data_IF_386583873299
#
_entry.id   IF_386583873299
#
_cell.length_a   1.000
_cell.length_b   1.000
_cell.length_c   1.000
_cell.angle_alpha   90.00
_cell.angle_beta   90.00
_cell.angle_gamma   90.00
#
_symmetry.space_group_name_H-M   'P 1'
#
loop_
_entity.id
_entity.type
_entity.pdbx_description
1 polymer ?
#
# COMPACT_ATOMS: atom_id res chain seq x y z
N UNK A 1 32.61 -2.25 7.02
CA UNK A 1 31.59 -3.32 7.41
C UNK A 1 31.13 -4.13 5.82
N UNK A 2 31.87 -4.70 5.40
CA UNK A 2 31.70 -5.59 4.24
C UNK A 2 30.00 -5.63 4.19
N UNK A 3 29.11 -5.55 3.11
CA UNK A 3 27.52 -6.01 3.13
C UNK A 3 28.06 -7.12 2.38
N UNK A 4 28.06 -8.01 3.23
CA UNK A 4 27.13 -9.50 2.44
C UNK A 4 26.55 -9.27 1.81
N UNK A 5 26.51 -10.15 0.64
CA UNK A 5 25.48 -10.18 -0.53
C UNK A 5 24.55 -11.28 -0.13
N UNK A 6 23.64 -11.32 -0.25
CA UNK A 6 21.98 -11.94 0.60
C UNK A 6 22.48 -13.14 -0.66
N UNK A 7 22.85 -14.71 -0.21
CA UNK A 7 22.34 -15.50 -1.29
C UNK A 7 21.29 -15.53 -1.51
N UNK A 8 20.92 -16.08 -2.88
CA UNK A 8 19.75 -16.60 -3.62
C UNK A 8 19.12 -17.29 -2.89
N UNK A 9 17.65 -17.67 -2.88
CA UNK A 9 17.44 -18.44 -2.29
C UNK A 9 17.21 -19.83 -3.64
N UNK A 10 17.52 -21.33 -3.20
CA UNK A 10 17.72 -21.99 -4.08
C UNK A 10 16.31 -22.76 -4.67
N UNK A 11 16.25 -23.42 -5.99
CA UNK A 11 14.87 -23.84 -6.67
C UNK A 11 14.03 -24.90 -5.09
N UNK A 12 14.61 -25.18 -4.83
CA UNK A 12 14.08 -26.66 -3.84
C UNK A 12 13.44 -25.27 -2.72
N UNK A 13 13.99 -24.56 -1.90
CA UNK A 13 14.16 -24.13 -0.82
C UNK A 13 12.66 -23.46 -1.22
N UNK A 14 11.99 -23.10 -2.83
CA UNK A 14 10.86 -22.07 -3.29
C UNK A 14 10.07 -22.98 -3.65
N UNK A 15 10.22 -24.25 -4.00
CA UNK A 15 9.09 -25.44 -4.20
C UNK A 15 8.86 -25.95 -2.95
N UNK A 16 9.44 -26.41 -1.90
CA UNK A 16 9.20 -26.80 -0.91
C UNK A 16 8.48 -25.43 -0.55
N UNK A 17 8.44 -24.32 -0.82
CA UNK A 17 8.06 -23.31 -0.12
C UNK A 17 6.81 -22.81 -0.30
N UNK A 18 6.36 -23.31 -1.87
CA UNK A 18 4.98 -23.38 -2.67
C UNK A 18 3.74 -24.29 -2.00
N UNK A 19 4.25 -25.66 -2.39
CA UNK A 19 3.97 -26.30 -1.51
C UNK A 19 3.06 -26.52 -0.37
N UNK A 20 3.90 -26.06 0.73
CA UNK A 20 3.51 -25.64 2.03
C UNK A 20 2.00 -24.44 1.80
N UNK A 21 2.19 -23.64 1.19
CA UNK A 21 1.44 -22.59 0.70
C UNK A 21 0.24 -22.86 -0.25
N UNK A 22 0.06 -24.02 -1.13
CA UNK A 22 -0.61 -24.51 -1.67
C UNK A 22 -1.64 -25.22 -0.59
N UNK A 23 -0.94 -25.89 0.28
CA UNK A 23 -1.67 -26.61 1.31
C UNK A 23 -2.29 -25.91 2.91
N UNK A 24 -1.51 -24.80 2.92
CA UNK A 24 -1.86 -24.01 3.59
C UNK A 24 -2.73 -22.83 3.05
N UNK A 25 -3.88 -22.37 2.80
CA UNK A 25 -4.77 -21.20 1.97
C UNK A 25 -4.92 -20.20 2.65
N UNK A 26 -4.89 -20.53 3.92
CA UNK A 26 -5.11 -19.10 5.18
C UNK A 26 -3.75 -18.36 4.70
N UNK A 27 -2.31 -19.18 5.70
CA UNK A 27 -1.37 -18.41 5.67
C UNK A 27 -0.73 -18.05 3.99
N UNK A 28 -0.68 -18.10 2.96
CA UNK A 28 -0.85 -17.78 1.23
C UNK A 28 -1.62 -16.58 1.52
N UNK A 29 -3.07 -16.69 1.81
CA UNK A 29 -4.23 -15.18 1.72
C UNK A 29 -3.46 -14.40 2.63
N UNK A 30 -2.90 -14.04 3.92
CA UNK A 30 -2.60 -13.48 4.89
C UNK A 30 -4.00 -12.66 5.57
N UNK A 31 -5.45 -13.29 5.57
CA UNK A 31 -6.14 -12.78 5.56
C UNK A 31 -6.43 -13.73 6.88
N UNK A 32 -6.72 -12.64 8.17
CA UNK A 32 -7.28 -13.20 9.65
C UNK A 32 -8.74 -13.51 9.32
N UNK A 33 -9.12 -14.52 10.79
CA UNK A 33 -10.56 -14.87 10.42
C UNK A 33 -10.65 -15.07 11.90
N UNK A 34 -11.60 -15.68 12.69
CA UNK A 34 -11.33 -15.75 13.97
C UNK A 34 -11.02 -17.65 14.02
N UNK A 35 -11.04 -18.03 13.28
CA UNK A 35 -10.62 -19.52 13.34
C UNK A 35 -8.61 -19.25 12.71
N UNK A 36 -8.58 -18.16 11.94
CA UNK A 36 -7.17 -17.76 12.05
C UNK A 36 -6.21 -16.79 12.11
N UNK A 37 -6.08 -16.53 13.40
CA UNK A 37 -5.30 -15.60 14.38
C UNK A 37 -3.50 -15.16 13.91
N UNK A 38 -3.47 -13.85 14.14
CA UNK A 38 -1.73 -13.79 13.68
C UNK A 38 -1.10 -15.05 14.54
N UNK A 39 -1.31 -15.07 16.05
CA UNK A 39 -0.40 -16.27 16.24
C UNK A 39 0.09 -17.52 15.55
N UNK A 40 -1.45 -17.71 15.08
CA UNK A 40 -0.91 -19.06 14.27
C UNK A 40 -0.88 -19.04 13.18
N UNK A 41 -0.88 -17.83 12.15
CA UNK A 41 0.31 -17.38 11.48
C UNK A 41 1.51 -17.13 11.39
N UNK A 42 1.99 -16.91 12.86
CA UNK A 42 3.17 -16.47 13.16
C UNK A 42 4.18 -18.01 13.07
N UNK A 43 3.27 -18.58 13.98
CA UNK A 43 3.47 -19.89 13.97
C UNK A 43 3.88 -21.02 12.92
N UNK A 44 2.73 -20.97 11.75
CA UNK A 44 2.99 -21.71 10.25
C UNK A 44 4.37 -21.31 9.29
N UNK A 45 4.36 -19.77 9.57
CA UNK A 45 5.94 -18.86 9.38
C UNK A 45 7.11 -19.64 9.30
N UNK A 46 7.07 -19.69 11.20
CA UNK A 46 8.11 -20.10 12.03
C UNK A 46 8.24 -21.65 11.68
N UNK A 47 7.53 -22.76 11.50
CA UNK A 47 7.43 -23.93 11.34
C UNK A 47 7.89 -23.58 9.36
N UNK A 48 7.59 -23.31 8.29
CA UNK A 48 8.18 -23.32 7.30
C UNK A 48 9.57 -22.84 7.46
N UNK A 49 9.67 -21.72 8.31
CA UNK A 49 11.14 -21.37 7.88
C UNK A 49 12.14 -21.96 8.60
N UNK A 50 11.52 -23.10 10.01
CA UNK A 50 12.66 -23.84 10.28
C UNK A 50 12.99 -25.37 9.43
N UNK A 51 11.86 -25.76 8.30
CA UNK A 51 12.28 -26.80 7.23
C UNK A 51 13.21 -25.96 6.39
N UNK A 52 12.94 -24.96 5.64
CA UNK A 52 12.99 -24.15 4.60
C UNK A 52 14.89 -23.80 5.16
N UNK A 53 15.24 -23.33 5.99
CA UNK A 53 16.43 -23.11 6.92
C UNK A 53 17.49 -24.75 6.99
N UNK A 54 16.52 -25.91 6.87
CA UNK A 54 17.54 -27.46 7.14
C UNK A 54 17.93 -27.47 6.28
N UNK A 55 16.91 -27.27 5.32
CA UNK A 55 17.19 -27.80 3.64
C UNK A 55 18.46 -27.33 2.73
N UNK A 56 18.32 -25.67 3.07
CA UNK A 56 19.33 -25.34 2.25
C UNK A 56 20.18 -24.36 2.72
N UNK A 57 21.22 -23.93 1.94
CA UNK A 57 22.26 -22.54 2.45
C UNK A 57 21.80 -21.01 2.97
N UNK A 58 20.76 -20.79 2.17
CA UNK A 58 19.72 -19.56 2.13
C UNK A 58 19.06 -19.41 3.85
N UNK A 59 19.78 -19.13 5.20
CA UNK A 59 19.11 -18.81 6.15
C UNK A 59 18.47 -17.53 6.36
N UNK A 60 17.18 -17.92 6.85
CA UNK A 60 16.10 -16.53 7.10
C UNK A 60 15.27 -17.00 7.92
N UNK A 61 14.77 -15.81 8.86
CA UNK A 61 14.00 -15.78 9.39
C UNK A 61 12.36 -15.63 9.20
N UNK A 62 11.51 -16.40 9.80
CA UNK A 62 9.94 -16.12 9.48
C UNK A 62 9.74 -14.71 8.39
N UNK A 63 9.89 -13.92 9.05
CA UNK A 63 9.72 -12.35 8.43
C UNK A 63 10.48 -12.26 6.90
N UNK A 64 11.76 -12.72 6.89
CA UNK A 64 11.99 -12.68 5.89
C UNK A 64 11.95 -13.77 4.49
N UNK A 65 11.45 -14.99 5.13
CA UNK A 65 10.17 -16.21 4.31
C UNK A 65 9.02 -15.50 4.21
N UNK A 66 8.73 -14.88 4.86
CA UNK A 66 7.09 -14.43 3.99
C UNK A 66 7.39 -12.60 3.54
N UNK A 67 8.30 -12.35 3.96
CA UNK A 67 8.71 -11.42 2.36
C UNK A 67 9.11 -11.89 1.23
N UNK A 68 10.21 -13.20 1.28
CA UNK A 68 10.33 -13.58 -0.31
C UNK A 68 9.14 -14.41 -0.47
N UNK A 69 8.16 -14.97 0.03
CA UNK A 69 7.27 -15.24 -0.65
C UNK A 69 5.79 -14.12 -1.31
N UNK A 70 6.31 -12.72 -0.97
CA UNK A 70 5.83 -11.81 -1.57
C UNK A 70 6.07 -10.95 -2.41
N UNK A 71 7.73 -11.41 -2.63
CA UNK A 71 8.53 -11.19 -3.91
C UNK A 71 8.01 -11.72 -5.16
N UNK A 72 8.22 -13.43 -4.85
CA UNK A 72 7.97 -14.23 -5.26
C UNK A 72 6.54 -13.78 -6.11
N UNK A 73 6.00 -13.88 -5.50
CA UNK A 73 4.55 -13.38 -6.12
C UNK A 73 4.35 -12.34 -6.52
N UNK A 74 5.14 -11.20 -6.33
CA UNK A 74 5.31 -10.06 -6.81
C UNK A 74 5.81 -9.98 -8.46
N UNK A 75 7.38 -10.49 -8.83
CA UNK A 75 7.88 -10.74 -9.48
C UNK A 75 6.60 -11.45 -10.97
N UNK A 76 6.99 -12.79 -10.33
CA UNK A 76 5.37 -13.50 -11.08
C UNK A 76 4.69 -12.77 -11.58
N UNK A 77 4.29 -12.16 -11.04
CA UNK A 77 2.75 -11.59 -11.73
C UNK A 77 2.97 -10.46 -12.69
N UNK A 78 3.79 -9.55 -12.20
CA UNK A 78 4.80 -8.42 -12.87
C UNK A 78 4.65 -9.47 -14.70
N UNK A 79 6.04 -10.28 -14.61
CA UNK A 79 6.33 -10.76 -15.55
C UNK A 79 5.13 -11.91 -16.12
N UNK A 80 4.07 -12.38 -15.76
CA UNK A 80 3.05 -12.63 -16.14
C UNK A 80 2.41 -11.84 -17.35
N UNK A 81 2.13 -10.47 -16.72
CA UNK A 81 1.58 -9.15 -16.85
C UNK A 81 2.25 -8.18 -18.50
N UNK A 82 3.35 -9.03 -18.17
CA UNK A 82 4.49 -8.54 -19.29
C UNK A 82 4.22 -9.17 -20.73
N UNK A 83 3.97 -10.18 -20.34
CA UNK A 83 4.11 -11.85 -21.58
C UNK A 83 2.48 -11.78 -22.02
N UNK A 84 1.54 -11.46 -20.89
CA UNK A 84 0.29 -11.26 -21.63
C UNK A 84 0.28 -10.37 -22.30
N UNK A 85 0.28 -8.53 -21.92
CA UNK A 85 0.51 -7.65 -22.40
C UNK A 85 1.27 -7.65 -24.15
N UNK A 86 2.63 -8.38 -24.13
CA UNK A 86 3.17 -8.71 -25.51
C UNK A 86 2.15 -9.57 -26.42
N UNK A 87 1.27 -10.58 -26.06
CA UNK A 87 0.45 -11.23 -26.62
C UNK A 87 -0.72 -10.45 -27.20
N UNK A 88 -0.85 -9.40 -26.46
CA UNK A 88 -2.33 -9.03 -26.84
C UNK A 88 -1.67 -7.15 -27.44
N UNK A 89 -0.51 -7.42 -27.88
CA UNK A 89 -0.04 -6.09 -29.28
C UNK A 89 0.10 -6.63 -30.10
N UNK A 90 -0.27 -5.71 -31.24
CA UNK A 90 -0.82 -6.24 -33.02
C UNK A 90 0.62 -5.40 -33.61
N UNK A 91 1.63 -4.87 -33.21
CA UNK A 91 2.17 -4.30 -34.34
C UNK A 91 3.53 -5.06 -33.92
N UNK A 92 4.17 -5.25 -35.53
CA UNK A 92 4.65 -6.67 -36.05
C UNK A 92 6.15 -6.52 -35.46
N UNK A 93 6.50 -6.16 -34.28
CA UNK A 93 7.79 -6.24 -33.73
C UNK A 93 8.35 -7.89 -33.12
N UNK A 94 9.60 -7.80 -32.95
CA UNK A 94 10.25 -9.22 -32.58
C UNK A 94 9.52 -9.93 -31.10
N UNK A 95 9.52 -11.01 -31.24
CA UNK A 95 8.59 -11.69 -30.15
C UNK A 95 9.38 -11.60 -28.37
N UNK A 96 9.05 -11.52 -27.61
CA UNK A 96 9.73 -11.52 -26.51
C UNK A 96 10.24 -13.20 -25.94
N UNK A 97 11.57 -12.94 -26.00
CA UNK A 97 12.39 -14.35 -25.33
C UNK A 97 12.00 -14.07 -23.67
N UNK A 98 11.32 -13.87 -23.26
CA UNK A 98 10.69 -13.71 -21.51
C UNK A 98 10.17 -15.39 -21.32
N UNK A 99 10.85 -15.95 -21.20
CA UNK A 99 10.44 -17.89 -20.61
C UNK A 99 10.00 -17.54 -19.57
N UNK A 100 8.78 -17.68 -18.76
CA UNK A 100 8.13 -18.33 -17.46
C UNK A 100 9.04 -19.42 -16.93
N UNK A 101 9.57 -19.29 -15.57
CA UNK A 101 10.28 -20.50 -15.37
C UNK A 101 9.24 -21.87 -14.30
N UNK A 102 9.14 -22.84 -14.20
CA UNK A 102 7.96 -23.55 -13.84
C UNK A 102 7.44 -23.28 -12.24
N UNK A 103 8.47 -22.81 -11.33
CA UNK A 103 7.87 -22.04 -9.94
C UNK A 103 7.29 -20.37 -10.55
N UNK A 104 7.35 -19.57 -11.53
CA UNK A 104 6.82 -18.74 -11.53
C UNK A 104 5.34 -19.22 -12.18
N UNK A 105 4.99 -20.06 -12.83
CA UNK A 105 4.02 -20.43 -13.68
C UNK A 105 3.32 -20.67 -12.63
N UNK A 106 3.32 -21.81 -11.50
CA UNK A 106 3.15 -22.67 -10.64
C UNK A 106 2.55 -21.24 -9.26
N UNK A 107 3.49 -20.29 -9.29
CA UNK A 107 2.68 -19.04 -8.67
C UNK A 107 1.70 -18.45 -9.24
N UNK A 108 1.64 -18.33 -10.54
CA UNK A 108 0.52 -17.49 -11.66
C UNK A 108 -0.74 -18.10 -11.04
N UNK A 109 -0.56 -19.63 -11.47
CA UNK A 109 -1.87 -20.70 -11.26
C UNK A 109 -2.34 -20.57 -9.86
N UNK A 110 -1.16 -20.18 -8.61
CA UNK A 110 -1.85 -20.38 -7.52
C UNK A 110 -2.25 -18.70 -6.84
N UNK A 111 -1.99 -17.69 -7.19
CA UNK A 111 -2.75 -16.41 -7.52
C UNK A 111 -3.84 -15.71 -8.54
N UNK A 112 -4.28 -17.16 -9.48
CA UNK A 112 -5.46 -16.46 -10.29
C UNK A 112 -5.17 -15.68 -11.36
N UNK A 113 -5.88 -15.80 -12.84
CA UNK A 113 -5.80 -15.26 -13.94
C UNK A 113 -6.34 -13.97 -13.55
N UNK A 114 -7.45 -13.42 -12.35
CA UNK A 114 -8.10 -12.07 -12.08
C UNK A 114 -6.58 -11.05 -11.46
N UNK A 115 -5.80 -11.62 -10.73
CA UNK A 115 -4.59 -10.69 -10.45
C UNK A 115 -3.69 -10.51 -11.24
N UNK A 116 -3.23 -11.02 -12.43
CA UNK A 116 -2.56 -10.63 -13.62
C UNK A 116 -3.65 -9.15 -14.64
N UNK A 117 -4.30 -10.11 -15.07
CA UNK A 117 -5.24 -9.82 -16.13
C UNK A 117 -6.08 -8.58 -15.77
N UNK A 118 -7.21 -8.33 -14.60
CA UNK A 118 -7.86 -7.46 -14.01
C UNK A 118 -8.90 -8.58 -13.98
N UNK A 119 -10.08 -7.61 -13.69
CA UNK A 119 -11.86 -8.44 -13.59
C UNK A 119 -12.46 -8.34 -14.68
N UNK A 120 -12.91 -9.47 -15.55
CA UNK A 120 -13.52 -9.32 -17.06
C UNK A 120 -14.61 -8.17 -17.18
N UNK A 121 -15.78 -8.08 -15.99
CA UNK A 121 -16.27 -7.15 -16.16
C UNK A 121 -16.26 -5.85 -15.52
N UNK A 122 -14.72 -5.82 -15.45
CA UNK A 122 -14.38 -4.38 -15.50
C UNK A 122 -14.52 -3.43 -16.42
N UNK A 123 -15.65 -2.10 -16.68
CA UNK A 123 -15.54 -1.96 -17.50
C UNK A 123 -14.23 -0.77 -17.54
N UNK A 124 -13.74 -0.29 -18.33
CA UNK A 124 -12.10 0.64 -18.41
C UNK A 124 -12.96 1.38 -18.92
N UNK A 125 -12.22 2.94 -18.67
CA UNK A 125 -12.89 4.34 -19.31
C UNK A 125 -12.06 4.53 -20.82
N UNK A 126 -13.17 4.61 -21.55
CA UNK A 126 -12.57 4.85 -23.32
C UNK A 126 -12.35 6.34 -23.46
N UNK A 127 -10.88 6.24 -23.78
CA UNK A 127 -10.63 7.48 -24.52
C UNK A 127 -10.64 7.47 -25.78
N UNK A 128 -11.56 7.94 -26.79
CA UNK A 128 -11.19 7.96 -28.34
C UNK A 128 -10.81 8.92 -28.21
N UNK A 129 -9.73 8.73 -29.20
CA UNK A 129 -8.53 9.97 -29.47
C UNK A 129 -9.59 9.93 -30.96
N UNK A 130 -10.63 10.78 -31.27
CA UNK A 130 -10.63 11.30 -32.63
C UNK A 130 -9.63 12.47 -32.83
N UNK A 131 -8.97 11.82 -33.64
CA UNK A 131 -8.08 12.61 -34.48
C UNK A 131 -9.49 13.22 -35.95
N UNK A 132 -9.34 14.41 -35.74
CA UNK A 132 -10.22 15.35 -37.23
C UNK A 132 -9.76 15.52 -38.21
N UNK A 133 -8.73 14.69 -38.87
CA UNK A 133 -8.89 15.16 -40.45
C UNK A 133 -10.08 15.55 -41.22
N UNK A 134 -10.10 16.76 -40.92
CA UNK A 134 -10.66 17.80 -41.74
C UNK A 134 -9.96 17.33 -43.00
N UNK A 135 -10.10 16.59 -44.00
CA UNK A 135 -9.90 15.86 -45.33
C UNK A 135 -10.64 17.01 -46.34
N UNK A 136 -10.95 18.50 -46.20
CA UNK A 136 -11.12 18.87 -47.18
C UNK A 136 -10.90 18.74 -48.68
N UNK A 137 -12.12 18.50 -49.66
CA UNK A 137 -11.23 17.99 -51.34
C UNK A 137 -10.92 19.43 -51.98
N UNK A 138 -9.92 20.06 -51.16
CA UNK A 138 -9.53 21.40 -52.32
C UNK A 138 -9.05 21.22 -53.43
N UNK A 139 -9.68 21.64 -54.54
CA UNK A 139 -9.43 21.22 -55.46
C UNK A 139 -8.49 21.83 -56.42
N UNK A 140 -7.60 20.61 -57.34
CA UNK A 140 -6.62 20.88 -58.28
C UNK A 140 -6.07 22.04 -58.63
N UNK A 141 -6.06 23.13 -58.06
CA UNK A 141 -5.26 24.60 -58.54
C UNK A 141 -3.72 24.02 -59.04
N UNK A 142 -3.37 23.42 -59.95
CA UNK A 142 -1.79 23.55 -60.44
C UNK A 142 -0.92 25.03 -60.61
N UNK A 143 -0.66 25.15 -59.40
CA UNK A 143 0.35 26.51 -59.44
C UNK A 143 2.01 25.61 -59.24
N UNK A 144 2.17 26.11 -60.38
CA UNK A 144 3.53 25.59 -61.02
C UNK A 144 4.45 26.82 -60.73
N UNK A 145 5.23 26.60 -59.70
CA UNK A 145 6.12 27.09 -59.08
C UNK A 145 7.52 26.66 -59.06
N UNK A 146 8.86 26.80 -59.37
CA UNK A 146 10.02 26.30 -59.11
C UNK A 146 10.24 26.54 -57.55
N UNK A 147 11.01 25.18 -57.48
CA UNK A 147 11.93 24.41 -56.41
C UNK A 147 13.48 25.39 -56.70
N UNK A 148 13.98 26.26 -55.20
CA UNK A 148 15.39 26.67 -55.60
C UNK A 148 15.99 25.39 -54.70
N UNK A 149 17.31 25.57 -54.77
CA UNK A 149 17.69 24.69 -54.72
C UNK A 149 18.60 24.62 -52.56
N UNK A 150 18.35 24.00 -51.55
CA UNK A 150 18.62 24.19 -50.73
C UNK A 150 20.36 24.37 -50.36
N UNK A 151 20.61 25.57 -49.91
CA UNK A 151 22.20 25.45 -49.21
C UNK A 151 21.83 24.66 -48.27
N UNK A 152 23.33 24.14 -48.30
CA UNK A 152 23.39 22.95 -47.45
C UNK A 152 24.42 23.75 -45.78
N UNK A 153 24.02 23.31 -44.77
CA UNK A 153 24.55 23.52 -43.20
C UNK A 153 26.01 24.16 -43.22
N UNK A 154 25.96 25.48 -43.30
CA UNK A 154 27.59 26.01 -42.69
C UNK A 154 27.31 27.40 -42.45
N UNK A 155 27.56 27.94 -41.11
CA UNK A 155 27.91 29.44 -40.57
C UNK A 155 26.56 30.17 -40.55
N UNK A 156 26.04 31.23 -39.99
CA UNK A 156 26.79 32.37 -39.23
C UNK A 156 26.94 31.70 -37.41
N UNK A 157 28.04 31.49 -36.98
CA UNK A 157 28.00 31.73 -35.29
C UNK A 157 28.32 32.93 -35.30
N UNK A 158 28.06 33.76 -33.96
CA UNK A 158 28.13 35.15 -33.38
C UNK A 158 27.37 36.40 -33.81
N UNK A 159 26.04 36.77 -33.63
CA UNK A 159 26.62 38.51 -33.69
C UNK A 159 25.70 38.36 -31.84
N UNK A 160 26.49 39.61 -30.97
CA UNK A 160 26.36 40.17 -29.80
C UNK A 160 25.18 39.77 -29.09
N UNK A 161 25.31 39.07 -27.47
CA UNK A 161 24.44 39.62 -26.29
C UNK A 161 25.24 41.04 -25.85
N UNK A 162 24.89 41.82 -25.13
CA UNK A 162 23.56 41.49 -24.01
C UNK A 162 22.74 42.56 -23.95
N UNK A 163 21.48 43.22 -23.42
CA UNK A 163 21.27 43.87 -22.08
C UNK A 163 19.98 43.00 -21.26
N UNK A 164 19.91 43.28 -19.92
CA UNK A 164 18.73 42.95 -19.26
C UNK A 164 17.54 43.38 -19.18
N UNK A 165 16.58 42.20 -18.60
CA UNK A 165 15.00 42.62 -18.14
C UNK A 165 14.87 42.17 -16.90
N UNK A 166 14.29 43.05 -16.34
CA UNK A 166 14.35 42.91 -14.96
C UNK A 166 13.20 42.26 -14.45
N UNK A 167 13.86 41.23 -13.45
CA UNK A 167 12.54 41.09 -12.62
C UNK A 167 11.79 41.33 -10.98
N UNK A 168 10.64 41.64 -11.28
CA UNK A 168 10.31 42.16 -9.93
C UNK A 168 10.26 41.57 -9.23
N UNK A 169 11.18 41.02 -8.05
CA UNK A 169 10.61 40.28 -7.36
C UNK A 169 9.41 40.68 -5.74
N UNK A 170 8.73 40.03 -6.18
CA UNK A 170 7.52 40.43 -4.42
C UNK A 170 7.83 39.80 -3.41
N UNK A 171 8.66 40.61 -2.69
CA UNK A 171 8.41 40.14 -1.19
C UNK A 171 7.42 39.51 -0.67
N UNK A 172 7.70 38.29 0.05
CA UNK A 172 6.60 37.60 1.11
C UNK A 172 7.01 37.69 2.38
N UNK A 173 7.66 38.98 3.05
CA UNK A 173 7.59 38.63 4.13
C UNK A 173 6.29 37.78 5.42
N UNK A 174 7.50 36.64 6.00
CA UNK A 174 6.62 36.12 6.91
C UNK A 174 7.34 35.73 7.61
N UNK A 175 8.11 36.23 8.59
CA UNK A 175 9.05 35.29 9.62
C UNK A 175 8.07 34.57 10.28
N UNK A 176 7.85 33.36 11.17
CA UNK A 176 7.57 32.64 12.34
C UNK A 176 8.54 31.65 12.83
N UNK A 177 9.34 31.80 13.66
CA UNK A 177 10.19 30.54 13.89
C UNK A 177 9.38 29.80 15.15
N UNK A 178 9.75 28.69 14.73
CA UNK A 178 9.23 27.57 16.26
C UNK A 178 10.18 27.22 16.58
N UNK A 179 10.45 27.00 17.52
CA UNK A 179 11.31 26.81 18.84
C UNK A 179 11.42 25.54 19.26
N UNK A 180 13.31 24.90 18.52
CA UNK A 180 14.02 23.72 18.70
C UNK A 180 13.65 23.06 20.16
N UNK A 181 12.84 22.83 20.51
CA UNK A 181 12.90 21.62 21.90
C UNK A 181 13.78 20.35 21.85
N UNK A 182 15.52 20.58 22.37
CA UNK A 182 16.36 19.63 22.75
C UNK A 182 15.63 18.74 23.43
N UNK A 183 16.21 17.53 22.76
CA UNK A 183 15.43 16.21 24.16
C UNK A 183 17.10 15.26 24.71
N UNK A 184 17.71 15.53 26.09
CA UNK A 184 18.77 15.10 26.09
C UNK A 184 18.46 13.76 26.58
N UNK A 185 19.23 12.76 26.51
CA UNK A 185 19.06 11.56 26.50
C UNK A 185 19.35 11.24 28.28
N UNK A 186 18.90 10.36 28.67
CA UNK A 186 19.55 9.76 29.98
C UNK A 186 18.83 8.14 30.02
N UNK A 187 19.38 7.23 30.42
CA UNK A 187 18.94 6.08 30.49
C UNK A 187 19.74 5.30 31.87
N UNK A 188 18.89 4.21 32.97
CA UNK A 188 18.92 3.52 32.93
C UNK A 188 17.74 2.69 33.34
N UNK A 189 17.50 1.39 33.78
CA UNK A 189 17.95 0.22 33.98
C UNK A 189 17.34 -0.70 33.50
N UNK A 190 17.53 -2.27 34.04
CA UNK A 190 16.85 -3.41 34.00
C UNK A 190 17.05 -4.18 35.81
N UNK A 191 16.44 -4.91 35.89
CA UNK A 191 16.10 -6.45 35.59
C UNK A 191 14.90 -7.04 36.00
N UNK A 192 14.67 -8.49 36.58
CA UNK A 192 13.25 -8.62 36.40
C UNK A 192 12.85 -9.86 37.68
N UNK A 193 12.60 -11.13 37.77
CA UNK A 193 11.26 -11.83 37.16
C UNK A 193 10.21 -12.54 38.15
N UNK A 194 9.57 -13.16 37.89
CA UNK A 194 8.24 -14.35 38.56
C UNK A 194 7.48 -14.16 39.60
N UNK A 195 6.73 -14.52 39.83
CA UNK A 195 5.74 -15.82 40.20
C UNK A 195 4.74 -16.09 39.56
N UNK A 196 3.97 -17.04 39.25
CA UNK A 196 2.26 -17.74 38.67
C UNK A 196 1.51 -17.37 40.45
N UNK A 197 0.40 -17.35 40.34
CA UNK A 197 -0.39 -18.06 41.07
C UNK A 197 -1.59 -18.25 40.09
N UNK A 198 -2.69 -19.52 40.27
CA UNK A 198 -3.75 -19.57 39.78
C UNK A 198 -5.22 -19.57 41.02
N UNK A 199 -6.28 -18.91 40.91
CA UNK A 199 -7.34 -19.97 40.79
C UNK A 199 -8.91 -19.19 40.28
N UNK A 200 -9.88 -20.79 39.28
CA UNK A 200 -10.97 -20.41 39.14
C UNK A 200 -12.09 -19.57 40.56
N UNK A 201 -13.07 -19.47 40.29
CA UNK A 201 -14.20 -19.77 39.83
C UNK A 201 -15.26 -18.63 39.25
N UNK A 202 -16.10 -19.01 38.19
CA UNK A 202 -17.41 -18.59 37.36
C UNK A 202 -18.42 -17.84 38.87
N UNK A 203 -18.98 -17.22 37.91
CA UNK A 203 -20.26 -17.15 38.18
C UNK A 203 -21.09 -16.59 36.43
N UNK A 204 -22.34 -16.87 35.79
CA UNK A 204 -22.86 -16.52 34.75
C UNK A 204 -23.93 -15.43 35.09
N UNK A 205 -23.64 -14.15 34.35
CA UNK A 205 -25.03 -13.54 33.79
C UNK A 205 -25.34 -13.12 31.82
N UNK A 206 -26.12 -13.81 31.81
CA UNK A 206 -26.45 -13.70 30.49
C UNK A 206 -27.17 -12.54 30.14
N UNK A 207 -27.86 -12.43 29.11
CA UNK A 207 -29.05 -11.29 28.56
C UNK A 207 -28.48 -9.95 28.45
N UNK A 208 -28.44 -9.04 27.53
CA UNK A 208 -29.50 -8.70 26.55
C UNK A 208 -28.71 -7.88 25.32
N UNK A 209 -29.40 -8.08 24.12
CA UNK A 209 -28.91 -7.43 23.54
C UNK A 209 -30.20 -6.43 22.48
N UNK A 210 -30.02 -5.07 23.41
CA UNK A 210 -31.24 -4.05 22.90
C UNK A 210 -30.65 -3.24 21.37
N UNK A 211 -31.23 -3.67 20.25
CA UNK A 211 -31.17 -3.71 19.12
C UNK A 211 -32.45 -2.18 18.63
N UNK A 212 -31.73 -1.34 18.08
CA UNK A 212 -32.55 -0.24 17.89
C UNK A 212 -32.68 0.14 16.61
N UNK A 213 -33.68 -0.07 15.83
CA UNK A 213 -33.90 -0.20 14.49
C UNK A 213 -34.62 1.53 14.57
N UNK A 214 -33.73 2.11 13.66
CA UNK A 214 -34.16 3.50 13.05
C UNK A 214 -34.92 3.29 11.88
N UNK A 215 -36.23 2.70 11.44
CA UNK A 215 -36.83 2.87 10.62
C UNK A 215 -36.72 4.28 9.94
N UNK A 216 -36.49 4.78 8.37
CA UNK A 216 -36.14 5.74 8.00
C UNK A 216 -36.99 5.43 6.30
N UNK A 217 -38.02 5.91 6.14
CA UNK A 217 -38.75 5.59 5.01
C UNK A 217 -37.98 5.96 3.99
N UNK A 218 -37.93 5.47 2.75
CA UNK A 218 -37.63 5.61 1.67
C UNK A 218 -38.52 7.04 0.55
N UNK A 219 -38.37 7.95 0.51
CA UNK A 219 -39.31 8.57 -0.38
C UNK A 219 -38.28 8.71 -1.52
N UNK A 220 -38.54 8.38 -2.85
CA UNK A 220 -38.05 8.08 -4.31
C UNK A 220 -38.42 9.81 -4.40
N UNK A 221 -37.33 10.70 -4.30
CA UNK A 221 -37.51 11.90 -5.57
C UNK A 221 -36.23 12.05 -6.77
N UNK A 222 -36.50 11.89 -7.56
CA UNK A 222 -35.29 12.50 -8.66
C UNK A 222 -35.09 13.61 -8.70
N UNK A 223 -33.63 14.27 -8.19
CA UNK A 223 -32.87 15.86 -8.36
C UNK A 223 -31.20 15.07 -9.23
N UNK A 224 -31.53 16.15 -10.12
CA UNK A 224 -30.62 16.54 -11.25
C UNK A 224 -29.06 16.71 -11.02
N UNK A 225 -28.15 15.70 -11.66
CA UNK A 225 -26.36 15.03 -11.23
C UNK A 225 -26.06 16.41 -11.17
N UNK A 226 -25.86 17.36 -10.27
CA UNK A 226 -25.04 18.30 -9.57
C UNK A 226 -24.11 18.55 -8.82
N UNK A 227 -24.09 17.16 -8.32
CA UNK A 227 -23.30 16.90 -6.83
C UNK A 227 -22.08 16.14 -6.28
N UNK A 228 -21.48 15.62 -7.10
CA UNK A 228 -20.21 14.94 -7.36
C UNK A 228 -19.43 15.21 -6.52
N UNK A 229 -18.65 16.43 -6.33
CA UNK A 229 -17.84 17.28 -5.38
C UNK A 229 -18.23 17.52 -4.02
N UNK A 230 -20.01 17.83 -3.72
CA UNK A 230 -19.54 18.16 -2.58
C UNK A 230 -20.08 16.70 -2.03
N UNK A 231 -20.70 15.68 -2.26
CA UNK A 231 -20.70 14.41 -1.43
C UNK A 231 -19.14 14.52 -1.34
N UNK A 232 -18.16 14.44 -2.33
CA UNK A 232 -16.42 14.13 -1.12
C UNK A 232 -16.17 14.80 -0.40
N UNK A 233 -16.67 15.76 -0.64
CA UNK A 233 -16.38 16.94 1.24
C UNK A 233 -17.10 16.63 2.33
N UNK A 234 -18.15 16.07 2.28
CA UNK A 234 -19.28 16.05 2.89
C UNK A 234 -18.76 14.28 3.50
N UNK A 235 -18.49 13.56 2.98
CA UNK A 235 -17.59 12.41 3.31
C UNK A 235 -16.50 12.49 4.33
N UNK A 236 -15.47 13.13 3.80
CA UNK A 236 -14.34 13.54 4.48
C UNK A 236 -14.24 14.43 5.73
N UNK A 237 -15.66 15.50 5.65
CA UNK A 237 -15.76 16.05 6.92
C UNK A 237 -16.41 14.88 7.85
N UNK A 238 -17.00 13.94 7.85
CA UNK A 238 -18.02 12.99 8.36
C UNK A 238 -16.79 11.88 8.91
N UNK A 239 -16.06 11.65 7.85
CA UNK A 239 -14.63 10.98 8.36
C UNK A 239 -13.23 11.82 9.54
N UNK A 240 -13.50 12.86 9.18
CA UNK A 240 -12.32 13.54 10.50
C UNK A 240 -12.87 13.71 11.72
N UNK A 241 -14.79 14.24 11.47
CA UNK A 241 -15.32 14.53 12.47
C UNK A 241 -15.32 12.76 13.48
N UNK A 242 -15.39 12.12 13.09
CA UNK A 242 -15.66 10.26 13.53
C UNK A 242 -14.42 9.72 14.04
N UNK A 243 -13.21 10.44 13.37
CA UNK A 243 -11.94 10.51 14.26
C UNK A 243 -11.79 11.22 15.46
N UNK A 244 -11.72 12.38 15.30
CA UNK A 244 -12.02 13.50 16.24
C UNK A 244 -12.54 12.80 17.61
N UNK A 245 -14.19 12.68 17.36
CA UNK A 245 -14.76 11.74 18.36
C UNK A 245 -14.08 10.59 19.16
N UNK A 246 -13.54 9.85 18.27
CA UNK A 246 -13.40 8.83 18.52
C UNK A 246 -11.74 9.19 19.50
N UNK A 247 -11.12 9.98 19.10
CA UNK A 247 -9.91 10.16 19.69
C UNK A 247 -9.98 10.86 21.08
N UNK A 248 -11.17 11.88 20.91
CA UNK A 248 -11.72 12.46 22.43
C UNK A 248 -12.11 11.18 23.63
N UNK A 249 -13.05 10.50 22.97
CA UNK A 249 -13.71 9.25 23.46
C UNK A 249 -12.03 8.57 24.06
N UNK A 250 -10.76 8.38 23.65
CA UNK A 250 -9.54 7.68 24.27
C UNK A 250 -8.93 8.42 25.12
N UNK A 251 -9.09 9.98 24.81
CA UNK A 251 -8.40 11.19 25.90
C UNK A 251 -9.68 10.63 27.41
N UNK A 252 -11.01 10.97 27.43
CA UNK A 252 -11.36 11.06 28.39
C UNK A 252 -11.11 9.43 29.10
N UNK A 253 -11.44 8.38 28.53
CA UNK A 253 -10.80 6.92 29.34
C UNK A 253 -9.68 7.18 29.71
N UNK A 254 -8.65 7.56 29.43
CA UNK A 254 -7.42 7.79 29.94
C UNK A 254 -7.24 8.61 31.08
N UNK A 255 -7.85 9.37 30.87
CA UNK A 255 -7.58 10.73 32.23
C UNK A 255 -8.58 9.89 33.38
N UNK A 256 -10.23 9.57 33.03
CA UNK A 256 -10.78 8.74 34.23
C UNK A 256 -9.73 7.60 34.80
N UNK A 257 -9.09 6.77 33.86
CA UNK A 257 -8.17 5.79 34.46
C UNK A 257 -7.18 6.59 34.83
N UNK A 258 -6.22 7.30 34.74
CA UNK A 258 -4.91 7.92 35.60
C UNK A 258 -5.66 8.97 37.30
N UNK A 259 -6.95 9.49 36.84
CA UNK A 259 -7.80 10.10 37.94
C UNK A 259 -7.93 8.83 39.22
N UNK A 260 -8.10 7.65 38.49
CA UNK A 260 -8.70 6.73 39.77
C UNK A 260 -7.27 6.28 40.32
N UNK A 261 -6.34 5.95 39.62
CA UNK A 261 -5.17 5.82 40.18
C UNK A 261 -4.41 6.23 40.77
N UNK A 262 -4.46 7.95 40.84
CA UNK A 262 -3.86 8.42 41.49
C UNK A 262 -4.37 8.94 43.32
N UNK A 263 -5.94 8.35 43.22
CA UNK A 263 -6.45 8.59 44.44
C UNK A 263 -6.05 6.68 45.19
N UNK A 264 -5.62 5.88 44.44
CA UNK A 264 -5.47 4.49 44.97
C UNK A 264 -4.25 4.93 45.62
N UNK A 265 -3.18 5.81 44.83
CA UNK A 265 -1.71 5.76 45.38
C UNK A 265 -2.02 6.56 46.49
N UNK A 266 -2.61 7.70 46.66
CA UNK A 266 -2.82 8.95 47.65
C UNK A 266 -3.56 7.96 49.13
N UNK A 267 -4.62 7.16 48.89
CA UNK A 267 -5.02 6.01 49.74
C UNK A 267 -4.14 5.13 50.39
N UNK A 268 -2.83 4.46 49.30
CA UNK A 268 -2.01 3.97 49.69
C UNK A 268 -1.05 4.37 50.52
N UNK A 269 -0.80 5.87 50.49
CA UNK A 269 0.00 6.47 51.05
C UNK A 269 -0.23 7.33 52.89
N UNK A 270 -1.76 7.27 52.59
CA UNK A 270 -2.81 7.46 53.97
C UNK A 270 -2.22 6.59 54.53
N UNK A 271 -2.54 5.24 53.80
CA UNK A 271 -2.20 3.81 54.97
C UNK A 271 -0.64 4.21 55.90
N UNK A 272 -0.08 3.90 54.92
CA UNK A 272 1.36 3.99 55.27
C UNK A 272 2.13 4.80 56.22
N UNK A 273 1.28 6.06 56.29
CA UNK A 273 1.43 6.92 57.50
C UNK A 273 0.94 6.92 58.43
N UNK A 274 -0.40 6.20 58.79
CA UNK A 274 -0.67 5.63 60.15
C UNK A 274 0.11 4.66 60.80
#
# INVERSE_FOLDING_TARGET
MEVQKRGKVSEWQKQVLLQFLEDNPNVKSGKFSANFTYKTAQRSWQTIAEQLNAIGPVQKSWCQWRKTWQDMKTKAKTKGGELRREREKTGGGPPTNTLITDVEERILNLIGPVCIGGHPNTKTSSVVFSSEDEAEPLAKQRITEHFPQTPSCSYMQNMLKPEPVTLQTLEISSTQTYPLLHNTTQKPSTPPPLVSTSFTTETDFSTSTLNQKDNTVITMSKTPNRYGKSRRLENSILATTTLSKQMQRKIEIKEKYYAKKLKIYEDEIVQKRR
#
